data_IF_388239621088
#
_entry.id   IF_388239621088
#
_cell.length_a   1.000
_cell.length_b   1.000
_cell.length_c   1.000
_cell.angle_alpha   90.00
_cell.angle_beta   90.00
_cell.angle_gamma   90.00
#
_symmetry.space_group_name_H-M   'P 1'
#
loop_
_entity.id
_entity.type
_entity.pdbx_description
1 polymer ?
#
# COMPACT_ATOMS: atom_id res chain seq x y z
N UNK A 1 4.78 42.82 -53.43
CA UNK A 1 3.22 43.04 -54.08
C UNK A 1 2.88 41.36 -54.44
N UNK A 2 2.05 40.66 -54.23
CA UNK A 2 1.33 39.84 -55.08
C UNK A 2 1.58 38.36 -53.99
N UNK A 3 1.00 37.72 -53.16
CA UNK A 3 -0.26 37.13 -53.54
C UNK A 3 0.03 36.00 -54.31
N UNK A 4 -0.37 34.28 -54.02
CA UNK A 4 -1.71 33.84 -53.68
C UNK A 4 -0.97 32.47 -53.05
N UNK A 5 -1.31 31.60 -51.83
CA UNK A 5 -2.62 30.49 -52.16
C UNK A 5 -2.44 29.35 -52.66
N UNK A 6 -2.24 28.44 -51.49
CA UNK A 6 -2.84 27.14 -51.37
C UNK A 6 -2.43 25.68 -52.67
N UNK A 7 -2.01 24.98 -51.64
CA UNK A 7 -2.48 23.51 -52.50
C UNK A 7 -2.87 22.73 -51.07
N UNK A 8 -4.01 21.96 -51.46
CA UNK A 8 -4.44 21.27 -50.50
C UNK A 8 -3.64 19.84 -50.57
N UNK A 9 -4.03 19.09 -49.57
CA UNK A 9 -4.25 17.18 -49.70
C UNK A 9 -4.94 16.79 -48.47
N UNK A 10 -6.12 16.66 -48.26
CA UNK A 10 -6.77 15.86 -47.30
C UNK A 10 -6.67 14.62 -47.43
N UNK A 11 -6.62 13.64 -45.95
CA UNK A 11 -7.34 12.46 -45.69
C UNK A 11 -5.94 12.03 -44.79
N UNK A 12 -6.33 12.50 -43.84
CA UNK A 12 -6.56 11.09 -42.45
C UNK A 12 -7.96 11.40 -41.84
N UNK A 13 -8.38 10.35 -41.99
CA UNK A 13 -9.77 10.20 -41.07
C UNK A 13 -9.33 10.03 -39.96
N UNK A 14 -9.15 10.82 -38.92
CA UNK A 14 -9.26 10.68 -37.59
C UNK A 14 -10.93 10.29 -36.98
N UNK A 15 -10.53 8.79 -36.69
CA UNK A 15 -12.02 8.20 -36.24
C UNK A 15 -12.46 9.11 -34.81
N UNK A 16 -13.97 10.11 -35.08
CA UNK A 16 -14.17 10.70 -34.29
C UNK A 16 -15.04 9.56 -32.98
N UNK A 17 -14.42 8.63 -32.32
CA UNK A 17 -15.37 8.03 -30.66
C UNK A 17 -14.58 7.83 -29.94
N UNK A 18 -14.00 8.99 -28.98
CA UNK A 18 -14.28 8.97 -27.86
C UNK A 18 -14.55 10.22 -27.58
N UNK A 19 -15.72 10.92 -27.50
CA UNK A 19 -16.72 12.04 -26.59
C UNK A 19 -17.55 11.10 -26.29
N UNK A 20 -17.92 11.67 -24.81
CA UNK A 20 -19.32 11.01 -23.85
C UNK A 20 -18.03 10.07 -23.28
N UNK A 21 -18.44 10.56 -21.68
CA UNK A 21 -19.44 11.28 -20.85
C UNK A 21 -18.80 12.51 -20.00
N UNK A 22 -19.12 13.64 -19.59
CA UNK A 22 -19.11 15.19 -18.76
C UNK A 22 -18.05 14.43 -18.04
N UNK A 23 -16.93 14.99 -17.13
CA UNK A 23 -15.92 14.57 -16.55
C UNK A 23 -16.21 14.57 -15.04
N UNK A 24 -16.47 13.86 -14.36
CA UNK A 24 -16.50 13.77 -12.98
C UNK A 24 -14.73 13.63 -13.39
N UNK A 25 -14.40 14.18 -12.10
CA UNK A 25 -12.91 14.28 -12.07
C UNK A 25 -12.57 13.23 -11.35
N UNK A 26 -11.58 11.91 -11.75
CA UNK A 26 -11.59 10.81 -11.63
C UNK A 26 -10.72 10.69 -9.92
N UNK A 27 -11.32 10.69 -8.75
CA UNK A 27 -11.16 10.75 -7.63
C UNK A 27 -9.50 10.04 -6.74
N UNK A 28 -8.77 9.07 -8.11
CA UNK A 28 -7.73 9.24 -7.67
C UNK A 28 -6.48 9.14 -8.95
N UNK A 29 -6.63 10.36 -9.49
CA UNK A 29 -5.76 10.84 -9.79
C UNK A 29 -5.06 11.53 -9.13
N UNK A 30 -3.29 11.54 -9.32
CA UNK A 30 -2.85 12.21 -8.60
C UNK A 30 -1.97 12.43 -9.47
N UNK A 31 -1.92 13.10 -10.28
CA UNK A 31 -0.99 14.16 -11.45
C UNK A 31 -0.27 15.50 -10.73
N UNK A 32 -1.35 15.90 -10.25
CA UNK A 32 -1.00 16.84 -9.25
C UNK A 32 -0.37 16.84 -8.22
N UNK A 33 -0.76 16.20 -7.35
CA UNK A 33 0.22 15.45 -6.31
C UNK A 33 1.19 15.14 -6.81
N UNK A 34 2.04 14.43 -8.02
CA UNK A 34 3.14 13.98 -8.29
C UNK A 34 3.91 15.50 -8.63
N UNK A 35 3.45 16.02 -9.42
CA UNK A 35 3.59 17.54 -10.05
C UNK A 35 4.35 18.19 -9.23
N UNK A 36 3.52 18.31 -7.86
CA UNK A 36 3.79 18.77 -6.61
C UNK A 36 5.61 18.32 -5.81
N UNK A 37 5.20 17.10 -5.86
CA UNK A 37 6.27 16.79 -5.23
C UNK A 37 8.03 16.31 -5.72
N UNK A 38 7.60 16.38 -7.44
CA UNK A 38 8.72 16.42 -8.42
C UNK A 38 9.43 17.76 -8.12
N UNK A 39 8.39 19.30 -7.62
CA UNK A 39 9.05 20.31 -7.39
C UNK A 39 9.80 20.39 -6.15
N UNK A 40 8.72 19.90 -5.03
CA UNK A 40 9.56 19.38 -3.74
C UNK A 40 10.75 18.83 -3.36
N UNK A 41 10.63 17.91 -4.36
CA UNK A 41 12.30 16.99 -4.68
C UNK A 41 13.52 17.87 -5.08
N UNK A 42 13.24 18.79 -5.95
CA UNK A 42 14.00 19.85 -6.85
C UNK A 42 14.37 20.79 -6.37
N UNK A 43 13.19 21.26 -5.12
CA UNK A 43 13.40 22.15 -4.07
C UNK A 43 14.82 22.13 -2.86
N UNK A 44 14.31 20.38 -2.37
CA UNK A 44 14.99 19.59 -1.53
C UNK A 44 16.50 19.40 -1.58
N UNK A 45 16.41 18.98 -3.16
CA UNK A 45 17.95 18.56 -3.81
C UNK A 45 18.67 20.16 -3.70
N UNK A 46 18.18 21.48 -4.41
CA UNK A 46 18.64 22.28 -4.13
C UNK A 46 19.17 22.75 -2.88
N UNK A 47 18.20 22.71 -2.27
CA UNK A 47 18.76 23.10 -0.54
C UNK A 47 19.70 21.98 0.39
N UNK A 48 19.60 21.26 -0.33
CA UNK A 48 21.40 20.13 0.39
C UNK A 48 22.40 20.95 -0.40
N UNK A 49 22.29 20.86 -1.72
CA UNK A 49 23.91 21.94 -1.89
C UNK A 49 24.64 23.38 -1.42
N UNK A 50 22.97 23.58 -1.18
CA UNK A 50 23.83 25.34 -0.43
C UNK A 50 23.78 25.17 0.84
N UNK A 51 23.68 24.05 1.65
CA UNK A 51 23.22 23.73 2.82
C UNK A 51 24.03 24.79 3.93
N UNK A 52 25.33 23.86 3.61
CA UNK A 52 26.81 24.04 4.68
C UNK A 52 26.83 25.61 4.42
N UNK A 53 26.49 26.06 3.17
CA UNK A 53 26.75 27.74 3.04
C UNK A 53 26.07 28.69 3.67
N UNK A 54 24.36 28.42 3.68
CA UNK A 54 23.62 29.05 4.14
C UNK A 54 23.67 28.67 5.58
N UNK A 55 23.99 27.75 6.23
CA UNK A 55 24.03 27.71 7.90
C UNK A 55 25.51 28.41 8.25
N UNK A 56 26.51 28.32 7.59
CA UNK A 56 27.43 29.00 7.88
C UNK A 56 26.95 30.57 7.81
N UNK A 57 26.47 31.31 7.49
CA UNK A 57 25.74 32.75 7.25
C UNK A 57 24.90 32.58 8.37
N UNK A 58 24.02 31.58 8.54
CA UNK A 58 22.83 31.60 9.53
C UNK A 58 23.66 32.09 10.63
N UNK A 59 24.63 30.82 10.91
CA UNK A 59 25.55 30.28 12.43
C UNK A 59 26.12 32.02 12.97
N UNK A 60 26.63 32.57 11.69
CA UNK A 60 27.68 33.60 11.49
C UNK A 60 26.55 35.36 12.44
N UNK A 61 25.10 35.16 12.05
CA UNK A 61 24.38 35.77 12.14
C UNK A 61 23.49 35.40 13.39
N UNK A 62 23.50 34.12 14.35
CA UNK A 62 22.98 33.86 14.99
C UNK A 62 23.66 34.02 16.68
N UNK A 63 24.72 33.11 16.23
CA UNK A 63 25.94 33.97 17.66
C UNK A 63 26.14 34.93 18.24
N UNK A 64 25.09 34.97 19.39
CA UNK A 64 25.65 36.40 20.53
C UNK A 64 26.90 36.74 20.83
N UNK A 65 27.31 37.61 21.75
CA UNK A 65 28.54 37.94 21.86
C UNK A 65 29.08 36.76 22.72
N UNK A 66 27.99 36.56 23.89
CA UNK A 66 28.40 35.84 25.02
C UNK A 66 28.46 34.36 24.84
N UNK A 67 27.85 34.23 23.55
CA UNK A 67 27.87 32.49 22.75
C UNK A 67 29.38 32.29 21.57
N UNK A 68 29.73 33.55 21.92
CA UNK A 68 31.27 33.15 20.42
C UNK A 68 31.99 33.31 21.79
N UNK A 69 32.01 33.85 23.05
CA UNK A 69 33.29 33.77 24.30
C UNK A 69 33.13 32.50 24.75
N UNK A 70 32.26 31.78 24.38
CA UNK A 70 32.33 30.08 24.79
C UNK A 70 33.24 29.26 23.87
N UNK A 71 33.79 29.53 22.76
CA UNK A 71 34.88 29.38 22.00
C UNK A 71 36.30 29.27 23.14
N UNK A 72 36.60 30.43 23.21
CA UNK A 72 37.47 30.61 24.59
C UNK A 72 37.77 29.72 25.73
N UNK A 73 36.31 30.28 26.35
CA UNK A 73 35.64 29.66 28.01
C UNK A 73 35.91 28.09 28.30
N UNK A 74 34.60 27.40 27.03
CA UNK A 74 34.19 26.09 27.21
C UNK A 74 33.82 25.83 25.59
N UNK A 75 35.14 25.50 25.10
CA UNK A 75 34.86 24.69 23.49
C UNK A 75 33.69 23.97 22.84
N UNK A 76 33.49 23.19 24.18
CA UNK A 76 32.91 21.73 24.09
C UNK A 76 31.41 22.86 24.42
N UNK A 77 30.77 23.35 24.94
CA UNK A 77 29.71 23.66 25.28
C UNK A 77 29.43 24.94 24.07
N UNK A 78 30.44 25.38 23.24
CA UNK A 78 30.29 26.16 21.98
C UNK A 78 30.24 25.08 20.85
N UNK A 79 30.63 24.58 20.93
CA UNK A 79 29.98 23.30 19.73
C UNK A 79 29.02 22.67 19.79
N UNK A 80 28.67 21.94 21.12
CA UNK A 80 26.93 21.74 21.50
C UNK A 80 26.12 23.09 21.18
N UNK A 81 26.10 24.06 21.14
CA UNK A 81 25.74 25.19 20.95
C UNK A 81 25.46 25.21 19.00
N UNK A 82 26.29 25.44 18.77
CA UNK A 82 26.57 25.25 17.26
C UNK A 82 25.27 23.67 16.57
N UNK A 83 25.67 23.07 17.19
CA UNK A 83 24.98 21.31 16.60
C UNK A 83 23.42 21.83 16.99
N UNK A 84 23.28 22.24 18.49
CA UNK A 84 21.52 23.03 18.45
C UNK A 84 20.96 24.21 17.39
N UNK A 85 22.04 24.76 17.21
CA UNK A 85 21.20 25.67 15.88
C UNK A 85 21.30 25.32 14.77
N UNK A 86 22.06 24.21 14.23
CA UNK A 86 22.34 23.23 12.93
C UNK A 86 20.89 22.86 12.90
N UNK A 87 20.36 22.11 13.77
CA UNK A 87 18.92 21.42 13.92
C UNK A 87 18.12 23.05 14.16
N UNK A 88 17.89 23.62 14.65
CA UNK A 88 16.91 24.16 14.15
C UNK A 88 16.99 25.18 12.95
N UNK A 89 18.40 25.41 12.10
CA UNK A 89 18.18 25.92 10.82
C UNK A 89 17.65 24.76 10.03
N UNK A 90 17.81 23.91 10.30
CA UNK A 90 18.00 22.08 9.31
C UNK A 90 15.96 22.18 9.18
N UNK A 91 15.28 22.56 11.04
CA UNK A 91 13.96 22.50 10.76
C UNK A 91 13.04 23.34 9.85
N UNK A 92 14.07 24.32 10.29
CA UNK A 92 13.10 25.58 9.55
C UNK A 92 13.31 25.52 7.99
N UNK A 93 14.24 25.27 7.38
CA UNK A 93 14.76 25.39 6.27
C UNK A 93 14.08 24.16 5.54
N UNK A 94 14.23 23.19 5.98
CA UNK A 94 13.67 21.59 5.54
C UNK A 94 12.56 20.37 5.85
N UNK A 95 12.28 20.92 7.16
CA UNK A 95 11.62 19.87 8.04
C UNK A 95 9.87 19.98 7.30
N UNK A 96 9.39 21.53 7.16
CA UNK A 96 8.40 21.47 6.79
C UNK A 96 8.00 20.53 4.92
N UNK A 97 8.99 20.93 4.03
CA UNK A 97 9.07 20.36 2.79
C UNK A 97 9.70 19.10 2.80
N UNK A 98 10.20 18.90 3.63
CA UNK A 98 10.60 17.19 3.83
C UNK A 98 8.77 16.49 4.53
N UNK A 99 8.02 16.72 5.28
CA UNK A 99 7.18 16.30 6.01
C UNK A 99 6.40 16.73 4.75
N UNK A 100 5.90 17.73 4.21
CA UNK A 100 5.05 17.75 2.71
C UNK A 100 4.96 16.59 1.85
N UNK A 101 6.33 16.56 1.22
CA UNK A 101 7.06 15.48 0.12
C UNK A 101 6.36 14.26 0.90
N UNK A 102 6.76 13.58 2.16
CA UNK A 102 5.87 12.29 2.93
C UNK A 102 4.65 12.57 2.78
N UNK A 103 3.69 13.51 3.38
CA UNK A 103 2.73 12.93 2.78
C UNK A 103 2.15 13.09 1.22
N UNK A 104 3.00 13.63 0.42
CA UNK A 104 2.43 13.83 -0.84
C UNK A 104 3.06 12.15 -1.23
N UNK A 105 4.02 11.57 -1.07
CA UNK A 105 3.95 10.47 -1.01
C UNK A 105 3.00 9.10 -0.81
N UNK A 106 2.56 9.44 0.14
CA UNK A 106 1.63 8.20 0.82
C UNK A 106 0.20 9.13 0.00
N UNK A 107 -0.27 9.94 0.06
CA UNK A 107 -1.22 10.40 -0.73
C UNK A 107 -1.62 9.72 -2.09
N UNK A 108 -0.11 9.94 -3.07
CA UNK A 108 0.15 9.15 -4.35
C UNK A 108 -0.24 7.66 -4.03
N UNK A 109 0.35 7.01 -3.25
CA UNK A 109 0.31 5.47 -3.41
C UNK A 109 -1.23 5.19 -2.90
N UNK A 110 -1.54 6.54 -2.14
CA UNK A 110 -3.10 5.29 -1.69
C UNK A 110 -3.98 5.73 -3.24
N UNK A 111 -3.74 6.72 -3.18
CA UNK A 111 -4.43 6.90 -4.76
C UNK A 111 -4.21 6.05 -5.73
N UNK A 112 -3.06 5.59 -6.05
CA UNK A 112 -2.58 4.75 -7.39
C UNK A 112 -3.24 3.45 -6.55
N UNK A 113 -3.13 2.63 -5.45
CA UNK A 113 -3.52 1.54 -5.17
C UNK A 113 -5.01 1.87 -6.00
N UNK A 114 -5.53 2.53 -4.99
CA UNK A 114 -7.18 2.47 -5.28
C UNK A 114 -7.73 2.33 -7.09
N UNK A 115 -7.20 3.52 -7.74
CA UNK A 115 -7.05 2.99 -9.14
C UNK A 115 -6.65 2.09 -9.54
N UNK A 116 -5.75 1.55 -9.76
CA UNK A 116 -5.15 0.03 -9.52
C UNK A 116 -6.53 -1.34 -9.59
N UNK A 117 -6.91 -0.79 -8.66
CA UNK A 117 -8.17 -2.01 -7.91
C UNK A 117 -9.05 -1.07 -8.73
N UNK A 118 -9.52 -0.26 -8.86
CA UNK A 118 -11.20 0.23 -10.04
C UNK A 118 -10.74 -0.05 -11.35
N UNK A 119 -9.66 -0.17 -12.26
CA UNK A 119 -8.94 -0.26 -13.15
C UNK A 119 -9.49 -1.78 -13.33
N UNK A 120 -8.74 -2.59 -12.25
CA UNK A 120 -8.84 -3.92 -12.11
C UNK A 120 -10.27 -4.34 -12.21
N UNK A 121 -10.89 -3.89 -11.12
CA UNK A 121 -12.46 -4.32 -10.94
C UNK A 121 -13.48 -3.78 -12.67
N UNK A 122 -13.32 -3.19 -13.49
CA UNK A 122 -13.35 -2.50 -14.36
C UNK A 122 -13.16 -3.30 -15.97
N UNK A 123 -12.13 -3.88 -15.49
CA UNK A 123 -11.39 -4.77 -16.65
C UNK A 123 -11.89 -6.07 -16.59
N UNK A 124 -12.44 -6.65 -14.95
CA UNK A 124 -13.24 -7.63 -14.79
C UNK A 124 -14.49 -7.52 -15.43
N UNK A 125 -15.06 -6.88 -15.19
CA UNK A 125 -16.40 -6.67 -15.77
C UNK A 125 -16.67 -6.50 -16.97
N UNK A 126 -16.25 -5.95 -17.66
CA UNK A 126 -15.50 -6.21 -19.27
C UNK A 126 -15.58 -7.64 -19.70
N UNK A 127 -15.02 -8.60 -18.97
CA UNK A 127 -15.08 -10.25 -19.60
C UNK A 127 -16.22 -10.86 -18.36
N UNK A 128 -16.86 -10.42 -17.41
CA UNK A 128 -18.01 -10.80 -16.72
C UNK A 128 -19.07 -9.81 -16.23
N UNK A 129 -19.83 -9.58 -17.53
CA UNK A 129 -20.71 -8.09 -17.46
C UNK A 129 -21.84 -8.90 -16.70
N UNK A 130 -22.20 -9.95 -16.32
CA UNK A 130 -23.32 -10.59 -15.34
C UNK A 130 -22.71 -10.37 -13.78
N UNK A 131 -21.78 -10.09 -13.56
CA UNK A 131 -21.08 -9.71 -12.47
C UNK A 131 -21.50 -9.05 -11.80
N UNK A 132 -21.38 -9.63 -10.13
CA UNK A 132 -22.27 -8.61 -8.91
C UNK A 132 -21.16 -8.14 -8.36
N UNK A 133 -20.40 -7.36 -8.52
CA UNK A 133 -19.24 -7.17 -8.00
C UNK A 133 -19.60 -6.68 -6.22
N UNK A 134 -20.33 -6.12 -5.93
CA UNK A 134 -20.94 -5.48 -4.87
C UNK A 134 -21.43 -6.63 -4.04
N UNK A 135 -21.81 -7.55 -4.73
CA UNK A 135 -22.98 -9.34 -4.10
C UNK A 135 -21.21 -10.24 -3.88
N UNK A 136 -20.08 -10.04 -4.37
CA UNK A 136 -19.20 -10.62 -4.41
C UNK A 136 -18.25 -10.35 -3.25
N UNK A 137 -17.83 -9.25 -3.04
CA UNK A 137 -17.40 -8.39 -1.78
C UNK A 137 -17.93 -8.37 -0.56
N UNK A 138 -19.27 -8.43 -0.51
CA UNK A 138 -19.81 -8.49 0.61
C UNK A 138 -19.85 -10.36 0.94
N UNK A 139 -19.33 -11.45 -0.05
CA UNK A 139 -19.75 -12.73 0.02
C UNK A 139 -17.51 -12.38 0.95
N UNK A 140 -16.96 -11.88 -0.03
CA UNK A 140 -15.61 -11.57 0.40
C UNK A 140 -15.38 -11.32 1.83
N UNK A 141 -15.99 -10.28 2.65
CA UNK A 141 -15.92 -9.55 3.77
C UNK A 141 -17.00 -10.30 4.87
N UNK A 142 -18.08 -11.29 4.72
CA UNK A 142 -18.95 -11.43 5.83
C UNK A 142 -18.93 -13.24 5.87
N UNK A 143 -18.44 -13.74 4.62
CA UNK A 143 -18.87 -15.15 4.37
C UNK A 143 -17.34 -15.77 4.10
N UNK A 144 -16.61 -15.21 3.50
CA UNK A 144 -15.37 -16.03 3.98
C UNK A 144 -14.63 -16.52 4.49
N UNK A 145 -14.44 -17.81 4.61
CA UNK A 145 -13.51 -18.53 5.91
C UNK A 145 -12.23 -17.54 6.12
N UNK A 146 -11.07 -17.22 7.29
CA UNK A 146 -10.40 -16.44 7.53
C UNK A 146 -8.96 -16.76 6.28
N UNK A 147 -8.78 -18.40 5.93
CA UNK A 147 -7.61 -18.58 5.47
C UNK A 147 -7.87 -18.56 3.80
N UNK A 148 -9.14 -18.71 3.32
CA UNK A 148 -9.88 -18.51 2.03
C UNK A 148 -9.47 -16.46 1.58
N UNK A 149 -9.91 -16.32 2.47
CA UNK A 149 -9.69 -14.59 2.73
C UNK A 149 -7.94 -14.10 2.67
N UNK A 150 -7.25 -14.99 3.22
CA UNK A 150 -5.73 -14.70 3.35
C UNK A 150 -5.37 -15.25 2.10
N UNK A 151 -5.77 -16.09 1.27
CA UNK A 151 -5.02 -16.61 -0.12
C UNK A 151 -5.64 -15.45 -1.18
N UNK A 152 -6.68 -15.08 -1.04
CA UNK A 152 -7.29 -14.28 -1.89
C UNK A 152 -6.46 -12.23 -1.59
N UNK A 153 -6.24 -12.33 -0.02
CA UNK A 153 -5.56 -11.03 -0.02
C UNK A 153 -4.22 -11.18 -0.62
N UNK A 154 -3.36 -12.17 -1.11
CA UNK A 154 -2.21 -12.19 -1.48
C UNK A 154 -1.69 -12.26 -2.93
N UNK A 155 -3.29 -11.73 -3.71
CA UNK A 155 -3.25 -12.29 -5.03
C UNK A 155 -2.98 -10.56 -5.58
N UNK A 156 -2.63 -10.39 -6.91
CA UNK A 156 -2.28 -8.96 -7.29
C UNK A 156 -3.53 -8.71 -7.84
N UNK A 157 -4.23 -7.39 -7.82
CA UNK A 157 -5.55 -6.80 -7.49
C UNK A 157 -6.38 -7.03 -9.43
N UNK A 158 -5.47 -7.64 -10.24
CA UNK A 158 -5.66 -7.78 -12.10
C UNK A 158 -6.63 -9.26 -11.57
N UNK A 159 -5.77 -10.41 -10.88
CA UNK A 159 -6.54 -11.22 -10.82
C UNK A 159 -7.32 -11.59 -9.50
N UNK A 160 -7.38 -10.37 -8.41
CA UNK A 160 -8.27 -10.76 -7.20
C UNK A 160 -10.04 -10.94 -7.41
N UNK A 161 -10.17 -10.11 -8.51
CA UNK A 161 -11.98 -10.34 -9.06
C UNK A 161 -12.11 -11.28 -9.66
N UNK A 162 -11.25 -12.31 -10.55
CA UNK A 162 -11.69 -13.27 -11.16
C UNK A 162 -11.79 -14.38 -10.10
N UNK A 163 -10.79 -14.43 -9.25
CA UNK A 163 -10.27 -15.43 -8.24
C UNK A 163 -11.73 -15.19 -7.03
N UNK A 164 -12.23 -14.48 -6.94
CA UNK A 164 -13.53 -14.14 -5.91
C UNK A 164 -14.27 -14.63 -6.54
N UNK A 165 -14.87 -14.28 -7.90
CA UNK A 165 -15.74 -14.87 -9.19
C UNK A 165 -15.95 -16.24 -8.50
N UNK A 166 -14.48 -16.77 -9.27
CA UNK A 166 -14.78 -18.39 -8.90
C UNK A 166 -14.94 -19.16 -7.60
N UNK A 167 -14.42 -18.59 -6.35
CA UNK A 167 -15.02 -19.37 -5.25
C UNK A 167 -16.11 -18.88 -5.38
N UNK A 168 -16.82 -17.29 -5.27
CA UNK A 168 -18.51 -16.87 -5.14
C UNK A 168 -19.47 -17.88 -6.14
N UNK A 169 -19.44 -18.42 -7.07
CA UNK A 169 -20.12 -18.61 -8.01
C UNK A 169 -19.92 -20.63 -7.38
N UNK A 170 -18.73 -20.90 -7.15
CA UNK A 170 -18.83 -22.48 -6.68
C UNK A 170 -19.87 -22.49 -4.88
N UNK A 171 -19.85 -21.21 -4.01
CA UNK A 171 -20.38 -21.28 -2.82
C UNK A 171 -21.90 -21.02 -3.52
N UNK A 172 -22.58 -20.52 -4.61
CA UNK A 172 -23.33 -20.31 -5.09
C UNK A 172 -23.90 -21.64 -5.97
N UNK A 173 -23.07 -22.19 -6.26
CA UNK A 173 -23.90 -23.66 -7.11
C UNK A 173 -23.31 -24.56 -5.83
N UNK A 174 -25.03 -25.08 -5.63
CA UNK A 174 -25.40 -26.01 -4.27
C UNK A 174 -23.93 -27.37 -4.96
N UNK A 175 -23.40 -27.88 -3.96
CA UNK A 175 -22.11 -28.33 -3.90
C UNK A 175 -22.98 -29.80 -4.01
N UNK A 176 -23.01 -30.37 -5.74
CA UNK A 176 -23.36 -31.80 -5.98
C UNK A 176 -22.50 -32.69 -5.00
N UNK A 177 -23.40 -33.20 -3.93
CA UNK A 177 -22.70 -33.83 -3.41
C UNK A 177 -21.16 -34.68 -3.10
N UNK A 178 -20.39 -34.44 -2.96
CA UNK A 178 -19.14 -35.12 -3.39
C UNK A 178 -19.39 -36.05 -2.13
N UNK A 179 -19.49 -37.66 -2.47
CA UNK A 179 -19.40 -38.68 -1.55
C UNK A 179 -18.01 -38.67 -1.04
N UNK A 180 -18.38 -38.22 0.23
CA UNK A 180 -17.11 -38.49 1.03
C UNK A 180 -17.04 -39.79 1.42
N UNK A 181 -16.30 -40.72 1.45
CA UNK A 181 -16.34 -42.41 1.76
C UNK A 181 -16.53 -42.27 3.21
N UNK A 182 -17.18 -43.02 3.26
CA UNK A 182 -17.92 -43.20 4.51
C UNK A 182 -17.11 -43.91 5.48
N UNK A 183 -16.97 -42.96 6.96
CA UNK A 183 -16.23 -43.46 7.89
C UNK A 183 -16.47 -44.93 8.36
N UNK A 184 -15.11 -45.58 8.26
CA UNK A 184 -15.06 -47.05 8.31
C UNK A 184 -15.15 -46.57 9.58
N UNK A 185 -16.58 -47.63 10.35
CA UNK A 185 -16.78 -48.28 11.33
C UNK A 185 -15.92 -48.73 12.15
N UNK A 186 -14.99 -48.24 12.77
CA UNK A 186 -13.72 -48.55 13.59
C UNK A 186 -14.36 -49.62 14.76
N UNK A 187 -14.25 -51.18 15.00
CA UNK A 187 -14.63 -51.77 15.19
C UNK A 187 -14.22 -51.96 16.87
N UNK A 188 -15.39 -51.76 18.02
CA UNK A 188 -14.48 -51.70 19.35
C UNK A 188 -14.02 -52.63 19.53
N UNK A 189 -12.46 -52.88 20.04
CA UNK A 189 -12.23 -53.86 20.40
C UNK A 189 -12.47 -54.30 21.70
N UNK A 190 -13.39 -55.39 22.13
CA UNK A 190 -13.91 -56.20 23.24
C UNK A 190 -12.95 -56.36 24.40
N UNK A 191 -12.83 -55.33 24.86
CA UNK A 191 -12.19 -56.08 26.30
C UNK A 191 -13.25 -56.32 27.35
N UNK A 192 -13.83 -57.19 27.62
CA UNK A 192 -14.37 -57.80 28.47
C UNK A 192 -14.01 -59.07 29.41
N UNK A 193 -13.62 -58.72 30.79
CA UNK A 193 -13.57 -59.02 32.03
C UNK A 193 -12.77 -60.88 31.72
N UNK A 194 -12.00 -61.27 32.14
CA UNK A 194 -11.31 -61.33 34.14
C UNK A 194 -11.65 -62.69 34.49
N UNK A 195 -10.55 -63.28 34.36
CA UNK A 195 -10.94 -64.27 35.39
C UNK A 195 -9.23 -64.04 36.42
N UNK A 196 -9.98 -63.92 37.67
CA UNK A 196 -9.39 -63.40 38.77
C UNK A 196 -8.88 -64.68 39.66
N UNK A 197 -7.45 -65.82 39.33
CA UNK A 197 -7.88 -66.38 40.45
C UNK A 197 -5.95 -66.83 41.24
N UNK A 198 -5.95 -66.44 42.20
CA UNK A 198 -4.57 -66.47 42.79
C UNK A 198 -3.18 -67.45 42.18
N UNK A 199 -1.88 -67.15 42.80
CA UNK A 199 -1.38 -67.82 43.39
C UNK A 199 -0.34 -66.92 43.95
N UNK A 200 -0.19 -66.86 44.93
CA UNK A 200 1.86 -66.30 45.87
C UNK A 200 2.25 -65.40 45.13
N UNK A 201 2.76 -64.41 45.85
CA UNK A 201 4.62 -64.32 45.81
C UNK A 201 4.96 -62.70 46.40
N UNK A 202 4.80 -62.32 47.58
CA UNK A 202 5.51 -61.85 48.48
C UNK A 202 6.29 -60.92 48.46
N UNK A 203 6.43 -59.82 48.77
CA UNK A 203 7.07 -58.95 49.66
C UNK A 203 8.30 -57.92 49.03
N UNK A 204 7.97 -56.90 49.38
CA UNK A 204 8.95 -55.46 49.67
C UNK A 204 10.19 -55.52 48.78
N UNK A 205 10.75 -54.09 48.86
CA UNK A 205 10.77 -52.93 49.50
C UNK A 205 11.12 -51.55 49.04
N UNK A 206 10.63 -50.57 49.18
CA UNK A 206 11.70 -49.60 48.93
C UNK A 206 12.55 -48.91 47.78
#
# INVERSE_FOLDING_TARGET
MQKEVQNQNPNAVANPQEQGQGGQPNPFDSSLEKSELESLQRELQGLEETKNADFAKYLSQSLSPEEKELFFEDEEAFFQNVLNKEEEFLAQRIGDKKNRAAQLEQTIAQKNSFSILEKAESDFLKKNPNADTDAMIDFYENDLPPREKRKLDNLPPDEFFESLYQVYSQSKTPSKKENLPKRTQGTPMDVENADYQSSDGYFERL
#
